data_IF_218688638819
#
_entry.id   IF_218688638819
#
_cell.length_a   1.000
_cell.length_b   1.000
_cell.length_c   1.000
_cell.angle_alpha   90.00
_cell.angle_beta   90.00
_cell.angle_gamma   90.00
#
_symmetry.space_group_name_H-M   'P 1'
#
loop_
_entity.id
_entity.type
_entity.pdbx_description
1 polymer ?
#
# COMPACT_ATOMS: atom_id res chain seq x y z
N UNK A 1 45.43 31.64 -13.41
CA UNK A 1 44.56 30.59 -12.44
C UNK A 1 43.29 30.64 -12.60
N UNK A 2 42.39 30.03 -13.31
CA UNK A 2 41.01 29.84 -13.37
C UNK A 2 40.02 30.22 -12.19
N UNK A 3 39.25 31.50 -12.30
CA UNK A 3 38.55 31.51 -10.80
C UNK A 3 37.66 30.66 -10.65
N UNK A 4 36.88 29.97 -11.64
CA UNK A 4 36.16 28.70 -12.10
C UNK A 4 36.75 27.88 -11.12
N UNK A 5 38.00 27.41 -10.96
CA UNK A 5 38.49 26.20 -10.46
C UNK A 5 38.60 26.28 -8.96
N UNK A 6 39.25 27.51 -8.59
CA UNK A 6 38.82 27.84 -7.12
C UNK A 6 37.62 27.56 -6.16
N UNK A 7 36.72 27.89 -7.13
CA UNK A 7 35.07 27.85 -6.69
C UNK A 7 34.83 26.28 -6.37
N UNK A 8 35.51 25.41 -7.55
CA UNK A 8 34.46 24.32 -7.53
C UNK A 8 35.38 23.47 -6.11
N UNK A 9 36.75 23.93 -6.21
CA UNK A 9 37.40 23.47 -4.96
C UNK A 9 37.12 23.44 -3.65
N UNK A 10 36.31 24.70 -3.08
CA UNK A 10 35.72 25.40 -2.35
C UNK A 10 34.35 24.66 -1.53
N UNK A 11 33.70 23.81 -2.72
CA UNK A 11 32.36 23.61 -3.24
C UNK A 11 32.35 22.18 -2.23
N UNK A 12 33.17 21.43 -1.99
CA UNK A 12 33.65 19.55 -1.49
C UNK A 12 34.48 20.10 -0.32
N UNK A 13 34.38 21.32 0.42
CA UNK A 13 34.93 20.96 1.73
C UNK A 13 34.38 20.79 3.02
N UNK A 14 32.98 21.45 2.81
CA UNK A 14 32.20 20.85 3.78
C UNK A 14 31.24 19.46 3.92
N UNK A 15 32.20 18.31 3.68
CA UNK A 15 30.90 17.21 3.47
C UNK A 15 30.88 16.54 5.04
N UNK A 16 30.87 17.24 6.21
CA UNK A 16 30.56 16.43 6.98
C UNK A 16 30.27 18.07 8.51
N UNK A 17 29.64 18.03 9.21
CA UNK A 17 29.12 18.60 10.97
C UNK A 17 29.90 18.17 11.80
N UNK A 18 31.03 18.81 12.67
CA UNK A 18 31.23 18.81 13.96
C UNK A 18 30.25 18.84 14.98
N UNK A 19 30.14 17.97 15.55
CA UNK A 19 29.26 18.03 17.01
C UNK A 19 30.55 18.30 18.23
N UNK A 20 30.08 19.04 18.97
CA UNK A 20 31.52 19.37 19.88
C UNK A 20 31.04 18.33 20.86
N UNK A 21 32.16 18.14 21.43
CA UNK A 21 32.52 16.81 22.89
C UNK A 21 31.11 17.54 23.70
N UNK A 22 31.33 18.47 23.97
CA UNK A 22 29.79 18.64 24.99
C UNK A 22 28.75 18.33 24.34
N UNK A 23 28.16 18.11 23.77
CA UNK A 23 27.06 17.63 22.89
C UNK A 23 27.23 16.28 22.68
N UNK A 24 28.15 15.50 22.92
CA UNK A 24 28.43 14.23 22.30
C UNK A 24 27.22 13.28 23.11
N UNK A 25 26.90 13.24 24.18
CA UNK A 25 25.99 12.34 24.21
C UNK A 25 24.51 12.56 23.71
N UNK A 26 24.19 14.11 23.69
CA UNK A 26 23.10 13.87 22.36
C UNK A 26 23.12 13.38 21.02
N UNK A 27 24.22 13.07 20.46
CA UNK A 27 24.05 12.64 19.18
C UNK A 27 24.94 11.34 19.59
N UNK A 28 25.26 10.68 20.31
CA UNK A 28 26.03 9.16 20.84
C UNK A 28 25.06 8.05 20.36
N UNK A 29 24.34 8.38 21.54
CA UNK A 29 22.92 8.01 21.68
C UNK A 29 22.15 7.40 20.10
N UNK A 30 21.51 8.86 19.49
CA UNK A 30 20.85 8.78 17.95
C UNK A 30 21.60 8.31 16.90
N UNK A 31 22.78 8.40 16.92
CA UNK A 31 23.39 7.99 15.90
C UNK A 31 23.55 6.33 15.63
N UNK A 32 23.83 5.66 17.07
CA UNK A 32 23.83 4.30 17.16
C UNK A 32 22.05 3.66 16.72
N UNK A 33 21.27 4.49 17.43
CA UNK A 33 20.16 4.31 16.68
C UNK A 33 19.33 4.13 15.87
N UNK A 34 20.00 5.31 14.94
CA UNK A 34 19.80 5.17 13.47
C UNK A 34 20.67 4.10 12.73
N UNK A 35 21.74 3.71 13.17
CA UNK A 35 22.42 2.68 12.55
C UNK A 35 21.75 1.31 12.79
N UNK A 36 21.35 1.12 14.12
CA UNK A 36 20.29 -0.20 14.37
C UNK A 36 18.82 -0.16 13.39
N UNK A 37 18.45 1.08 13.71
CA UNK A 37 17.05 1.21 12.15
C UNK A 37 18.02 0.66 11.33
N UNK A 38 18.11 1.47 10.00
CA UNK A 38 19.27 0.80 9.30
C UNK A 38 18.80 -1.18 9.05
N UNK A 39 19.77 -1.56 9.88
CA UNK A 39 19.97 -2.96 10.17
C UNK A 39 18.28 -3.48 9.78
N UNK A 40 17.49 -2.76 10.63
CA UNK A 40 16.11 -3.04 10.47
C UNK A 40 14.90 -2.98 9.24
N UNK A 41 15.83 -2.05 8.13
CA UNK A 41 14.43 -1.84 7.18
C UNK A 41 14.06 -2.48 6.69
N UNK A 42 14.55 -3.62 6.26
CA UNK A 42 14.27 -4.74 5.15
C UNK A 42 13.28 -5.75 6.18
N UNK A 43 13.83 -6.35 7.07
CA UNK A 43 13.31 -7.37 7.61
C UNK A 43 11.61 -6.46 8.64
N UNK A 44 11.99 -5.55 9.55
CA UNK A 44 11.54 -5.33 10.61
C UNK A 44 11.42 -3.84 9.99
N UNK A 45 10.60 -3.31 9.16
CA UNK A 45 10.28 -1.76 9.15
C UNK A 45 9.97 -0.57 9.91
N UNK A 46 8.71 -1.72 10.72
CA UNK A 46 8.05 -0.60 12.04
C UNK A 46 8.76 -0.67 13.01
N UNK A 47 9.98 -1.69 13.38
CA UNK A 47 10.42 -1.24 14.37
C UNK A 47 11.51 -0.17 14.20
N UNK A 48 12.06 -0.23 13.12
CA UNK A 48 13.11 0.62 12.49
C UNK A 48 11.95 2.49 12.26
N UNK A 49 10.61 2.33 11.98
CA UNK A 49 9.87 3.60 12.29
C UNK A 49 10.22 3.74 13.67
N UNK A 50 9.66 2.80 14.71
CA UNK A 50 9.60 3.29 16.46
C UNK A 50 10.67 3.70 16.47
N UNK A 51 12.03 3.26 16.25
CA UNK A 51 13.60 4.10 16.65
C UNK A 51 13.62 5.43 16.31
N UNK A 52 13.10 5.46 14.99
CA UNK A 52 13.47 6.60 14.40
C UNK A 52 12.37 7.65 15.14
N UNK A 53 11.32 7.42 15.06
CA UNK A 53 10.40 8.64 15.99
C UNK A 53 10.81 8.76 17.42
N UNK A 54 11.51 8.16 18.06
CA UNK A 54 11.85 8.13 19.16
C UNK A 54 12.63 9.34 19.07
N UNK A 55 13.90 9.08 17.81
CA UNK A 55 15.22 10.17 17.49
C UNK A 55 14.35 11.35 17.34
N UNK A 56 13.38 11.62 16.36
CA UNK A 56 12.58 12.55 16.46
C UNK A 56 12.09 13.49 17.09
N UNK A 57 11.43 12.61 17.91
CA UNK A 57 10.78 13.02 19.04
C UNK A 57 11.55 13.64 20.25
N UNK A 58 12.29 13.21 20.37
CA UNK A 58 13.68 13.79 21.35
C UNK A 58 13.77 14.62 21.32
N UNK A 59 15.01 14.92 22.41
CA UNK A 59 15.61 16.34 22.36
C UNK A 59 15.90 17.07 21.32
N UNK A 60 16.07 18.32 20.97
CA UNK A 60 16.04 19.22 19.31
C UNK A 60 17.74 18.61 18.91
N UNK A 61 17.70 18.05 18.26
CA UNK A 61 19.02 17.84 17.43
C UNK A 61 18.96 19.12 16.30
N UNK A 62 20.07 19.71 16.69
CA UNK A 62 20.45 21.11 15.82
C UNK A 62 21.06 20.45 14.28
N UNK A 63 21.95 19.11 14.69
CA UNK A 63 22.10 18.96 13.28
C UNK A 63 21.51 17.28 12.57
N UNK A 64 20.50 17.81 11.98
CA UNK A 64 19.40 16.61 11.64
C UNK A 64 19.45 16.96 9.87
N UNK A 65 19.76 15.53 9.46
CA UNK A 65 20.04 15.40 7.46
C UNK A 65 21.32 16.00 7.16
N UNK A 66 22.28 15.59 8.38
CA UNK A 66 23.78 15.82 7.65
C UNK A 66 24.85 14.37 8.32
N UNK A 67 26.01 14.69 7.43
CA UNK A 67 26.65 14.10 7.99
C UNK A 67 27.56 14.46 9.21
N UNK A 68 27.79 13.88 10.12
CA UNK A 68 28.31 13.93 11.77
C UNK A 68 29.42 13.05 11.10
N UNK A 69 30.18 14.10 12.39
CA UNK A 69 31.42 13.42 13.75
C UNK A 69 30.95 14.33 14.55
N UNK A 70 31.50 13.34 15.46
CA UNK A 70 31.52 13.47 16.82
C UNK A 70 33.39 14.19 17.71
N UNK A 71 33.42 15.34 18.62
CA UNK A 71 34.92 15.35 18.69
C UNK A 71 35.15 14.53 20.21
N UNK A 72 35.88 14.12 19.73
CA UNK A 72 36.66 13.14 21.17
C UNK A 72 37.62 14.08 22.18
N UNK A 73 38.07 14.84 20.93
CA UNK A 73 39.80 15.02 21.62
C UNK A 73 39.90 16.63 21.15
N UNK A 74 40.94 17.27 21.09
CA UNK A 74 41.30 18.83 20.45
C UNK A 74 41.50 18.46 18.81
N UNK A 75 42.19 17.20 18.62
CA UNK A 75 42.14 16.36 17.18
C UNK A 75 41.47 15.36 16.97
N UNK A 76 40.62 14.57 17.42
CA UNK A 76 40.68 13.11 17.90
C UNK A 76 39.09 13.14 17.32
N UNK A 77 38.31 12.61 16.51
CA UNK A 77 36.78 12.30 16.61
C UNK A 77 36.31 11.27 15.89
N UNK A 78 35.45 10.87 15.81
CA UNK A 78 34.61 9.42 15.56
C UNK A 78 34.65 9.41 13.87
N UNK A 79 34.54 8.31 13.51
CA UNK A 79 33.97 8.19 12.02
C UNK A 79 33.13 9.32 11.70
N UNK A 80 32.84 9.94 10.23
CA UNK A 80 31.43 10.46 9.90
C UNK A 80 30.86 9.34 9.71
N UNK A 81 29.34 9.77 10.19
CA UNK A 81 28.12 8.79 10.46
C UNK A 81 27.32 9.70 9.15
N UNK A 82 26.53 9.27 8.48
CA UNK A 82 25.29 9.65 7.67
C UNK A 82 23.97 9.79 8.93
N UNK A 83 23.71 11.11 9.32
CA UNK A 83 22.52 11.36 10.19
C UNK A 83 21.38 11.53 9.34
N UNK A 84 20.69 10.46 9.04
CA UNK A 84 19.73 11.37 7.94
C UNK A 84 18.09 10.19 8.80
N UNK A 85 17.58 10.71 9.96
CA UNK A 85 16.77 9.94 10.17
C UNK A 85 15.51 9.89 10.03
N UNK A 86 15.14 11.17 9.01
CA UNK A 86 13.93 11.61 8.01
C UNK A 86 13.85 10.78 6.94
N UNK A 87 15.10 10.74 6.34
CA UNK A 87 15.41 9.88 5.13
C UNK A 87 15.53 8.33 4.81
N UNK A 88 15.41 8.20 6.42
CA UNK A 88 15.72 6.84 6.68
C UNK A 88 14.20 5.80 6.97
N UNK A 89 13.94 7.26 8.00
CA UNK A 89 11.68 6.83 8.45
C UNK A 89 11.29 6.60 6.89
N UNK A 90 11.32 7.63 5.76
CA UNK A 90 10.93 7.63 4.47
C UNK A 90 11.30 6.33 3.95
N UNK A 91 12.24 5.88 4.06
CA UNK A 91 12.63 4.36 3.33
C UNK A 91 11.74 3.33 4.20
N UNK A 92 11.85 2.91 5.36
CA UNK A 92 11.43 2.33 6.00
C UNK A 92 9.29 2.73 5.52
N UNK A 93 9.07 3.38 6.05
CA UNK A 93 7.72 3.70 5.06
C UNK A 93 6.93 3.35 3.56
N UNK A 94 8.14 3.26 2.55
CA UNK A 94 8.45 2.70 1.39
C UNK A 94 8.54 1.31 1.82
N UNK A 95 9.00 0.26 2.34
CA UNK A 95 9.33 -0.86 2.84
C UNK A 95 7.69 -1.46 3.12
N UNK A 96 7.13 -0.81 3.72
CA UNK A 96 5.78 -0.83 4.55
C UNK A 96 4.54 -0.59 2.83
N UNK A 97 5.08 0.08 2.61
CA UNK A 97 3.93 0.44 1.67
C UNK A 97 3.94 -0.41 0.15
N UNK A 98 5.15 -1.32 0.09
CA UNK A 98 5.23 -1.63 -0.55
C UNK A 98 4.54 -3.81 -0.07
N UNK A 99 4.88 -3.61 1.17
CA UNK A 99 3.90 -5.14 1.28
C UNK A 99 2.60 -5.15 1.52
N UNK A 100 1.71 -3.58 2.27
CA UNK A 100 1.11 -3.38 1.86
C UNK A 100 0.27 -3.52 0.14
N UNK A 101 0.75 -3.38 -0.25
CA UNK A 101 0.27 -3.14 -2.25
C UNK A 101 0.29 -4.75 -2.48
N UNK A 102 1.70 -5.26 -1.94
CA UNK A 102 1.61 -6.80 -2.46
C UNK A 102 0.42 -7.75 -1.80
N UNK A 103 -0.56 -7.26 -1.04
CA UNK A 103 -1.27 -7.80 -0.44
C UNK A 103 -2.77 -7.12 -0.71
N UNK A 104 -2.85 -6.22 -1.41
CA UNK A 104 -3.55 -5.40 -2.27
C UNK A 104 -4.19 -4.55 -1.75
N UNK A 105 -3.60 -3.95 -0.20
CA UNK A 105 -4.14 -3.38 0.57
C UNK A 105 -3.95 -1.60 0.15
N UNK A 106 -4.10 -1.29 -1.18
CA UNK A 106 -4.31 -0.15 -1.48
C UNK A 106 -4.23 0.85 -0.83
N UNK A 107 -5.25 0.75 0.07
CA UNK A 107 -5.64 2.61 0.84
C UNK A 107 -4.43 2.68 1.99
N UNK A 108 -3.82 1.47 2.77
CA UNK A 108 -2.90 1.32 3.13
C UNK A 108 -1.48 1.72 2.75
N UNK A 109 -1.17 1.10 1.61
CA UNK A 109 0.00 1.45 0.76
C UNK A 109 0.05 2.69 0.43
N UNK A 110 -0.88 3.23 0.09
CA UNK A 110 -0.97 5.09 -0.22
C UNK A 110 -0.65 5.85 1.03
N UNK A 111 -1.28 5.40 2.38
CA UNK A 111 -1.04 6.04 3.37
C UNK A 111 0.75 5.83 3.41
N UNK A 112 1.25 4.90 3.59
CA UNK A 112 2.16 4.81 3.93
C UNK A 112 3.41 5.55 2.97
N UNK A 113 3.06 5.51 1.63
CA UNK A 113 4.09 5.94 0.33
C UNK A 113 3.52 7.92 0.81
N UNK A 114 2.50 8.08 1.02
CA UNK A 114 2.26 9.53 2.01
C UNK A 114 3.37 9.71 2.94
N UNK A 115 3.08 9.59 3.95
CA UNK A 115 4.28 9.21 4.75
C UNK A 115 5.58 9.43 4.17
N UNK A 116 5.91 8.48 3.61
CA UNK A 116 7.12 8.26 3.12
C UNK A 116 7.86 9.68 2.08
N UNK A 117 6.48 10.06 1.61
CA UNK A 117 7.19 11.89 0.66
C UNK A 117 7.16 12.43 1.47
N UNK A 118 6.56 12.39 2.64
CA UNK A 118 6.31 13.95 3.67
C UNK A 118 7.82 13.94 4.16
N UNK A 119 8.41 12.73 4.47
CA UNK A 119 9.87 12.61 4.89
C UNK A 119 10.76 12.67 4.09
N UNK A 120 10.81 12.07 3.29
CA UNK A 120 11.76 12.67 1.86
C UNK A 120 11.72 14.40 1.38
N UNK A 121 10.49 14.74 1.11
CA UNK A 121 10.34 16.19 1.02
C UNK A 121 11.00 17.04 2.63
N UNK A 122 10.71 16.91 3.62
CA UNK A 122 11.55 17.74 4.59
C UNK A 122 12.46 17.08 4.54
N UNK A 123 13.40 16.18 4.14
CA UNK A 123 14.61 15.84 4.11
C UNK A 123 15.58 16.77 2.70
N UNK A 124 15.07 16.96 1.71
CA UNK A 124 15.20 17.98 0.72
C UNK A 124 15.00 19.25 0.67
N UNK A 125 14.10 19.17 1.73
CA UNK A 125 14.19 21.12 2.35
C UNK A 125 15.19 21.70 2.79
N UNK A 126 15.83 20.51 3.47
CA UNK A 126 16.89 20.45 4.68
C UNK A 126 18.35 20.90 3.69
N UNK A 127 18.02 20.31 2.23
CA UNK A 127 19.55 20.22 1.04
C UNK A 127 19.70 18.64 0.97
N UNK A 128 19.17 17.76 1.35
CA UNK A 128 19.49 16.19 0.92
C UNK A 128 19.64 15.59 -0.48
N UNK A 129 20.05 15.99 -1.04
CA UNK A 129 19.95 16.09 -2.95
C UNK A 129 19.21 14.38 -3.11
N UNK A 130 19.93 13.29 -2.64
CA UNK A 130 19.40 12.11 -2.52
C UNK A 130 18.28 11.95 -1.70
N UNK A 131 17.51 12.65 -1.09
CA UNK A 131 16.33 12.63 -0.99
C UNK A 131 15.35 13.37 -2.21
N UNK A 132 15.95 13.66 -3.13
CA UNK A 132 14.96 14.19 -4.44
C UNK A 132 14.35 12.83 -4.58
N UNK A 133 15.32 12.60 -5.62
CA UNK A 133 15.43 11.45 -6.26
C UNK A 133 14.26 10.31 -5.36
N UNK A 134 14.25 10.13 -4.12
CA UNK A 134 13.30 9.26 -2.95
C UNK A 134 12.01 9.82 -3.39
N UNK A 135 12.03 10.87 -2.93
CA UNK A 135 10.54 12.16 -2.99
C UNK A 135 9.94 11.69 -4.62
N UNK A 136 10.94 11.51 -5.71
CA UNK A 136 10.08 11.67 -6.89
C UNK A 136 9.41 10.24 -7.32
N UNK A 137 10.68 9.11 -6.62
CA UNK A 137 10.26 7.86 -6.56
C UNK A 137 8.76 7.48 -5.79
N UNK A 138 8.56 8.40 -4.53
CA UNK A 138 7.63 8.13 -3.44
C UNK A 138 6.11 8.75 -4.30
N UNK A 139 6.76 9.75 -5.08
CA UNK A 139 5.38 10.45 -5.65
C UNK A 139 5.08 9.48 -6.96
N UNK A 140 5.43 9.49 -7.70
CA UNK A 140 5.69 7.72 -8.74
C UNK A 140 5.02 6.86 -7.85
N UNK A 141 5.49 6.26 -7.03
CA UNK A 141 4.90 5.32 -6.44
C UNK A 141 3.55 5.15 -6.31
N UNK A 142 3.05 6.41 -5.14
CA UNK A 142 1.48 6.74 -4.89
C UNK A 142 0.69 6.69 -5.85
N UNK A 143 0.79 7.39 -7.32
CA UNK A 143 0.17 7.79 -8.12
C UNK A 143 -0.30 6.42 -8.90
N UNK A 144 0.82 5.46 -9.34
CA UNK A 144 0.12 3.92 -9.49
C UNK A 144 0.13 3.15 -8.49
N UNK A 145 -0.22 3.33 -6.98
CA UNK A 145 -0.66 3.02 -5.65
C UNK A 145 -2.43 3.66 -6.20
N UNK A 146 -2.48 4.30 -6.60
CA UNK A 146 -3.98 5.23 -6.90
C UNK A 146 -4.42 4.69 -8.01
N UNK A 147 -3.53 4.40 -9.35
CA UNK A 147 -4.28 4.12 -10.01
C UNK A 147 -4.34 2.46 -10.41
N UNK A 148 -3.99 1.66 -9.94
CA UNK A 148 -4.02 0.54 -8.95
C UNK A 148 -5.41 0.22 -8.57
N UNK A 149 -5.48 1.39 -7.23
CA UNK A 149 -6.50 1.28 -6.21
C UNK A 149 -8.16 1.38 -7.59
N UNK A 150 -8.09 2.46 -8.34
CA UNK A 150 -8.88 2.89 -9.37
C UNK A 150 -9.30 1.30 -10.11
N UNK A 151 -8.35 1.27 -10.69
CA UNK A 151 -8.64 -0.02 -11.62
C UNK A 151 -9.16 -1.52 -10.66
N UNK A 152 -8.79 -1.60 -9.09
CA UNK A 152 -8.85 -2.78 -8.48
C UNK A 152 -10.61 -2.47 -7.59
N UNK A 153 -11.15 -1.49 -7.56
CA UNK A 153 -12.28 -0.78 -7.46
C UNK A 153 -12.83 -1.27 -8.60
N UNK A 154 -13.38 -2.55 -9.15
CA UNK A 154 -14.56 -2.66 -9.38
C UNK A 154 -15.65 -1.83 -8.79
N UNK A 155 -16.14 -0.71 -9.92
CA UNK A 155 -17.91 -0.41 -8.97
C UNK A 155 -18.66 -1.38 -9.08
N UNK A 156 -18.46 -2.23 -7.87
CA UNK A 156 -19.46 -3.58 -7.73
C UNK A 156 -20.66 -2.84 -6.91
N UNK A 157 -20.79 -1.53 -6.55
CA UNK A 157 -22.41 -0.94 -6.41
C UNK A 157 -22.90 -0.75 -7.79
N UNK A 158 -21.81 -0.41 -8.66
CA UNK A 158 -22.99 0.18 -10.19
C UNK A 158 -23.20 -1.54 -10.82
N UNK A 159 -22.07 -2.46 -10.50
CA UNK A 159 -22.70 -3.67 -10.88
C UNK A 159 -24.01 -4.27 -10.21
N UNK A 160 -23.76 -4.25 -9.06
CA UNK A 160 -24.81 -4.58 -8.23
C UNK A 160 -26.08 -4.03 -8.38
N UNK A 161 -26.27 -2.45 -8.87
CA UNK A 161 -27.39 -1.58 -8.82
C UNK A 161 -28.04 -2.25 -10.41
N UNK A 162 -26.92 -2.41 -11.25
CA UNK A 162 -27.33 -2.84 -12.50
C UNK A 162 -27.86 -4.45 -12.69
N UNK A 163 -27.12 -5.11 -11.53
CA UNK A 163 -27.86 -6.76 -11.56
C UNK A 163 -29.23 -6.33 -11.07
N UNK A 164 -29.70 -5.21 -9.69
CA UNK A 164 -30.82 -5.16 -9.04
C UNK A 164 -31.80 -4.40 -9.96
N UNK A 165 -31.21 -3.46 -10.77
CA UNK A 165 -32.31 -3.09 -11.70
C UNK A 165 -32.80 -3.42 -12.92
N UNK A 166 -32.06 -4.41 -13.63
CA UNK A 166 -32.34 -5.75 -14.43
C UNK A 166 -33.45 -6.28 -14.52
N UNK A 167 -33.70 -6.61 -12.86
CA UNK A 167 -34.70 -7.13 -12.64
C UNK A 167 -36.09 -6.86 -13.31
N UNK A 168 -36.06 -5.25 -13.01
CA UNK A 168 -37.37 -4.73 -13.33
C UNK A 168 -37.44 -4.25 -14.85
N UNK A 169 -36.45 -4.16 -15.22
CA UNK A 169 -36.60 -3.85 -16.71
C UNK A 169 -37.41 -5.00 -17.77
N UNK A 170 -37.88 -4.25 -19.16
CA UNK A 170 -39.02 -5.23 -19.90
C UNK A 170 -37.62 -6.09 -20.11
N UNK A 171 -37.13 -6.44 -20.55
CA UNK A 171 -35.99 -7.80 -20.71
C UNK A 171 -35.04 -7.93 -20.18
N UNK A 172 -35.50 -8.54 -18.88
CA UNK A 172 -34.67 -9.09 -17.79
C UNK A 172 -33.60 -10.25 -18.06
N UNK A 173 -33.93 -10.62 -19.01
CA UNK A 173 -33.02 -12.12 -19.42
C UNK A 173 -31.88 -11.29 -20.41
N UNK A 174 -31.74 -10.62 -21.00
CA UNK A 174 -31.03 -9.82 -21.86
C UNK A 174 -30.12 -8.59 -20.88
N UNK A 175 -31.03 -8.27 -19.96
CA UNK A 175 -30.12 -7.37 -18.85
C UNK A 175 -29.28 -8.11 -17.91
N UNK A 176 -29.48 -9.22 -17.30
CA UNK A 176 -28.46 -10.31 -16.78
C UNK A 176 -27.67 -10.51 -17.39
N UNK A 177 -27.88 -10.96 -18.78
CA UNK A 177 -26.37 -11.52 -19.58
C UNK A 177 -25.43 -10.28 -20.34
N UNK A 178 -26.15 -9.24 -19.74
CA UNK A 178 -24.96 -7.76 -19.88
C UNK A 178 -24.14 -8.09 -18.65
N UNK A 179 -25.10 -8.01 -17.75
CA UNK A 179 -24.18 -8.04 -16.43
C UNK A 179 -23.33 -9.36 -16.17
N UNK A 180 -23.66 -10.52 -16.44
CA UNK A 180 -22.59 -11.39 -16.71
C UNK A 180 -21.56 -11.24 -17.61
N UNK A 181 -21.82 -10.74 -18.80
CA UNK A 181 -20.62 -10.22 -19.71
C UNK A 181 -19.68 -9.41 -18.94
N UNK A 182 -20.31 -8.08 -18.52
CA UNK A 182 -19.36 -7.39 -17.27
C UNK A 182 -18.52 -8.15 -16.01
N UNK A 183 -19.38 -9.52 -15.82
CA UNK A 183 -18.05 -10.07 -14.85
C UNK A 183 -17.48 -10.64 -15.39
N UNK A 184 -17.93 -11.14 -16.20
CA UNK A 184 -16.87 -11.96 -16.77
C UNK A 184 -15.84 -11.22 -17.73
N UNK A 185 -15.82 -9.90 -17.99
CA UNK A 185 -14.80 -9.02 -18.38
C UNK A 185 -13.52 -8.75 -17.02
N UNK A 186 -14.13 -8.27 -15.52
CA UNK A 186 -13.89 -8.41 -14.48
C UNK A 186 -13.02 -9.47 -14.16
N UNK A 187 -13.31 -10.71 -14.34
CA UNK A 187 -12.83 -12.06 -13.94
C UNK A 187 -11.09 -12.50 -14.80
N UNK A 188 -11.21 -12.09 -16.00
CA UNK A 188 -10.34 -11.90 -17.04
C UNK A 188 -8.75 -10.97 -15.86
N UNK A 189 -9.15 -9.93 -14.91
CA UNK A 189 -8.28 -9.26 -13.94
C UNK A 189 -8.35 -9.77 -13.12
N UNK A 190 -8.34 -11.18 -12.65
CA UNK A 190 -8.59 -11.76 -10.93
C UNK A 190 -7.35 -11.52 -10.49
N UNK A 191 -5.78 -11.82 -11.16
CA UNK A 191 -4.83 -11.25 -9.91
C UNK A 191 -5.01 -9.81 -9.66
N UNK A 192 -5.12 -8.70 -10.47
CA UNK A 192 -4.92 -7.16 -9.67
C UNK A 192 -6.53 -7.46 -8.94
N UNK A 193 -7.93 -8.15 -8.43
CA UNK A 193 -8.79 -7.50 -7.60
C UNK A 193 -8.35 -7.78 -6.32
N UNK A 194 -8.26 -7.04 -5.35
CA UNK A 194 -8.06 -7.56 -3.76
C UNK A 194 -8.99 -8.86 -3.41
N UNK A 195 -8.96 -9.01 -2.69
CA UNK A 195 -9.38 -10.42 -1.93
C UNK A 195 -11.01 -10.22 -1.78
N UNK A 196 -11.12 -8.91 -1.32
CA UNK A 196 -13.28 -8.66 -1.42
C UNK A 196 -13.38 -8.36 -2.32
N UNK A 197 -12.91 -7.44 -3.63
CA UNK A 197 -13.08 -7.53 -4.55
C UNK A 197 -13.54 -8.94 -5.30
N UNK A 198 -12.41 -9.77 -5.35
CA UNK A 198 -12.46 -11.63 -5.69
C UNK A 198 -13.99 -11.96 -5.32
N UNK A 199 -14.16 -11.99 -3.91
CA UNK A 199 -15.34 -12.16 -3.15
C UNK A 199 -16.36 -11.94 -3.90
N UNK A 200 -16.62 -10.39 -3.38
CA UNK A 200 -17.48 -10.11 -4.20
C UNK A 200 -18.02 -10.07 -5.93
N UNK A 201 -16.79 -10.22 -6.63
CA UNK A 201 -17.15 -10.64 -8.18
C UNK A 201 -17.64 -12.23 -8.29
N UNK A 202 -17.42 -12.80 -7.30
CA UNK A 202 -17.84 -14.60 -7.11
C UNK A 202 -19.50 -13.92 -7.09
N UNK A 203 -19.05 -13.69 -5.80
CA UNK A 203 -20.78 -13.67 -5.08
C UNK A 203 -21.71 -13.12 -6.65
N UNK A 204 -21.42 -11.88 -6.89
CA UNK A 204 -22.43 -11.20 -8.47
C UNK A 204 -22.39 -12.53 -9.08
N UNK A 205 -21.26 -13.00 -9.61
CA UNK A 205 -22.08 -14.02 -10.67
C UNK A 205 -22.28 -15.51 -10.35
N UNK A 206 -22.34 -15.82 -9.27
CA UNK A 206 -23.85 -16.41 -8.58
C UNK A 206 -24.78 -16.13 -8.73
N UNK A 207 -25.15 -15.25 -8.33
CA UNK A 207 -26.09 -14.73 -7.74
C UNK A 207 -27.02 -14.02 -9.30
N UNK A 208 -25.81 -13.52 -10.37
CA UNK A 208 -26.73 -13.21 -11.66
C UNK A 208 -26.79 -15.09 -12.46
N UNK A 209 -26.31 -15.79 -12.00
CA UNK A 209 -26.08 -17.13 -12.84
C UNK A 209 -27.92 -17.75 -12.04
N UNK A 210 -27.93 -17.37 -10.82
CA UNK A 210 -29.24 -17.89 -10.11
C UNK A 210 -30.15 -17.22 -10.49
N UNK A 211 -30.25 -16.17 -10.06
CA UNK A 211 -31.51 -15.11 -10.99
C UNK A 211 -31.80 -15.63 -12.37
N UNK A 212 -30.77 -15.88 -13.31
CA UNK A 212 -31.22 -16.40 -14.82
C UNK A 212 -31.90 -18.15 -14.44
N UNK A 213 -31.22 -18.36 -13.50
CA UNK A 213 -32.04 -19.71 -13.59
C UNK A 213 -33.14 -20.04 -12.82
N UNK A 214 -33.46 -19.41 -11.99
CA UNK A 214 -35.06 -19.06 -11.37
C UNK A 214 -35.91 -18.50 -12.01
N UNK A 215 -35.43 -17.80 -12.96
CA UNK A 215 -36.41 -16.88 -13.78
C UNK A 215 -36.56 -17.81 -15.43
N UNK A 216 -36.07 -19.11 -15.16
CA UNK A 216 -36.25 -20.35 -16.35
C UNK A 216 -37.30 -21.29 -15.47
N UNK A 217 -37.38 -21.02 -14.09
CA UNK A 217 -38.04 -21.41 -13.67
C UNK A 217 -37.62 -23.05 -12.78
N UNK A 218 -36.09 -22.73 -12.42
CA UNK A 218 -35.74 -24.16 -12.17
C UNK A 218 -35.18 -24.05 -10.36
N UNK A 219 -35.70 -25.25 -9.49
CA UNK A 219 -35.35 -25.21 -8.50
C UNK A 219 -34.18 -24.41 -7.66
N UNK A 220 -34.25 -24.34 -6.64
CA UNK A 220 -33.06 -23.70 -5.39
C UNK A 220 -31.81 -25.16 -5.75
N UNK A 221 -32.56 -26.06 -6.12
CA UNK A 221 -31.39 -27.52 -6.01
C UNK A 221 -30.75 -27.71 -6.91
N UNK A 222 -31.74 -27.56 -8.32
CA UNK A 222 -30.64 -27.60 -9.44
C UNK A 222 -29.91 -26.42 -10.10
N UNK A 223 -30.05 -25.05 -9.28
CA UNK A 223 -29.50 -24.33 -9.77
C UNK A 223 -27.93 -24.50 -8.79
N UNK A 224 -28.58 -24.56 -7.75
CA UNK A 224 -27.17 -25.30 -6.31
C UNK A 224 -25.76 -26.15 -7.01
N UNK A 225 -26.84 -26.80 -7.64
CA UNK A 225 -26.02 -28.14 -8.62
C UNK A 225 -25.19 -27.87 -9.64
N UNK A 226 -25.87 -26.43 -10.61
CA UNK A 226 -25.20 -26.36 -11.84
C UNK A 226 -24.14 -25.03 -11.38
N UNK A 227 -23.78 -24.82 -10.13
CA UNK A 227 -23.10 -23.92 -9.26
C UNK A 227 -21.80 -24.10 -8.66
N UNK A 228 -21.75 -25.03 -8.36
CA UNK A 228 -21.56 -26.36 -7.41
C UNK A 228 -19.75 -25.92 -7.89
N UNK A 229 -19.37 -25.39 -9.20
CA UNK A 229 -17.40 -25.28 -9.81
C UNK A 229 -17.53 -24.27 -9.24
N UNK A 230 -18.43 -23.25 -8.53
CA UNK A 230 -18.07 -21.47 -7.61
C UNK A 230 -17.73 -22.23 -6.46
N UNK A 231 -18.06 -23.56 -6.04
CA UNK A 231 -17.96 -23.99 -4.58
C UNK A 231 -16.42 -23.57 -4.18
N UNK A 232 -15.46 -23.95 -4.74
CA UNK A 232 -14.33 -24.33 -4.67
C UNK A 232 -13.49 -22.49 -4.79
N UNK A 233 -13.80 -22.02 -5.82
CA UNK A 233 -13.84 -20.52 -5.70
C UNK A 233 -14.17 -19.51 -4.68
N UNK A 234 -15.58 -19.89 -4.46
CA UNK A 234 -16.23 -19.09 -2.92
C UNK A 234 -14.94 -19.63 -1.83
N UNK A 235 -14.77 -21.02 -1.70
CA UNK A 235 -13.69 -20.96 -0.29
C UNK A 235 -12.32 -20.34 -0.44
N UNK A 236 -11.71 -20.19 -1.54
CA UNK A 236 -10.75 -19.80 -1.77
C UNK A 236 -10.88 -17.85 -1.51
N UNK A 237 -11.32 -17.65 -1.66
CA UNK A 237 -11.72 -15.80 -1.47
C UNK A 237 -12.23 -15.90 -0.06
N UNK A 238 -12.77 -16.85 0.74
CA UNK A 238 -13.37 -16.62 2.13
C UNK A 238 -14.67 -16.68 2.35
N UNK A 239 -15.50 -16.78 1.31
CA UNK A 239 -17.09 -17.27 1.44
C UNK A 239 -17.76 -16.04 0.57
N UNK A 240 -18.92 -16.24 0.68
CA UNK A 240 -20.10 -14.93 -0.05
C UNK A 240 -19.71 -13.94 1.05
N UNK A 241 -20.04 -13.10 0.51
CA UNK A 241 -20.52 -11.96 0.84
C UNK A 241 -21.90 -10.71 0.50
N UNK A 242 -22.76 -10.67 1.33
CA UNK A 242 -23.62 -9.84 1.56
C UNK A 242 -24.73 -10.45 0.10
N UNK A 243 -24.94 -11.80 0.75
CA UNK A 243 -26.16 -12.73 -0.23
C UNK A 243 -27.55 -12.14 0.42
N UNK A 244 -27.76 -11.37 1.70
CA UNK A 244 -29.25 -10.87 1.90
C UNK A 244 -29.88 -9.87 0.94
N UNK A 245 -29.27 -8.93 0.13
CA UNK A 245 -30.02 -8.27 -0.60
C UNK A 245 -30.05 -8.87 -2.25
N UNK A 246 -29.83 -10.23 -2.50
CA UNK A 246 -30.15 -10.76 -4.14
C UNK A 246 -31.88 -11.29 -3.55
N UNK A 247 -32.12 -11.36 -2.14
CA UNK A 247 -33.78 -12.26 -1.98
C UNK A 247 -33.08 -13.58 -1.43
N UNK A 248 -34.20 -14.16 -0.56
CA UNK A 248 -34.12 -15.70 0.34
C UNK A 248 -33.78 -16.52 -0.87
N UNK A 249 -34.03 -16.77 -2.10
CA UNK A 249 -34.26 -18.18 -3.29
C UNK A 249 -32.23 -17.90 -3.20
N UNK A 250 -31.64 -16.57 -3.34
CA UNK A 250 -30.30 -16.27 -3.73
C UNK A 250 -29.46 -17.09 -2.81
N UNK A 251 -30.21 -16.01 -1.37
CA UNK A 251 -29.38 -16.38 -0.08
C UNK A 251 -29.29 -18.10 0.32
N UNK A 252 -30.21 -19.32 0.03
CA UNK A 252 -30.04 -20.18 -0.06
C UNK A 252 -29.08 -21.29 -0.73
N UNK A 253 -28.83 -20.62 -2.45
CA UNK A 253 -28.27 -20.74 -3.39
C UNK A 253 -26.36 -20.88 -2.90
N UNK A 254 -26.56 -19.93 -2.18
CA UNK A 254 -24.94 -19.23 -1.37
C UNK A 254 -24.66 -20.36 -0.04
N UNK A 255 -25.72 -20.24 0.61
CA UNK A 255 -25.55 -21.28 1.55
C UNK A 255 -25.12 -22.78 1.43
N UNK A 256 -25.81 -23.23 0.72
CA UNK A 256 -25.79 -24.49 -0.25
C UNK A 256 -24.20 -24.59 -0.59
N UNK A 257 -23.84 -23.67 -1.38
CA UNK A 257 -22.75 -23.72 -1.79
C UNK A 257 -21.29 -23.55 -1.19
N UNK A 258 -21.61 -23.07 0.20
CA UNK A 258 -20.29 -23.01 1.14
C UNK A 258 -20.38 -24.70 1.91
N UNK A 259 -21.21 -25.36 1.90
CA UNK A 259 -21.73 -26.57 2.75
C UNK A 259 -21.84 -26.49 3.72
N UNK A 260 -22.50 -28.12 4.53
CA UNK A 260 -21.93 -28.15 5.84
C UNK A 260 -20.99 -27.50 6.74
#
# INVERSE_FOLDING_TARGET
MNPLFLFFCLSVAREYETVDRTEKERYDIPVRECERATELLDERPLDAIEILNRILSGRELALVERRVRIALGRETFTRVYPFHPFQLRGRAWMKLAARAASRGEFDLAAEYTTRAADDFEYSAALGLRSSRELLASAVNALDETRARRARSRIDLQAVVARLLGGLEEPDPDRALADVEKLLKAHAERWDDLSPEARRSLVTLRIATAALRGFRAGRSEEDVARDLAEFRAKLREVGGPEGGERFGPKVREVLRRLQGP
#
